data_IF_212786625201
#
_entry.id   IF_212786625201
#
_cell.length_a   1.000
_cell.length_b   1.000
_cell.length_c   1.000
_cell.angle_alpha   90.00
_cell.angle_beta   90.00
_cell.angle_gamma   90.00
#
_symmetry.space_group_name_H-M   'P 1'
#
loop_
_entity.id
_entity.type
_entity.pdbx_description
1 polymer ?
#
# COMPACT_ATOMS: atom_id res chain seq x y z
N UNK A 1 -1.72 12.72 -0.93
CA UNK A 1 -1.03 12.98 -1.23
C UNK A 1 -0.65 13.04 -2.33
N UNK A 2 0.16 13.62 -3.42
CA UNK A 2 0.50 13.48 -4.72
C UNK A 2 1.97 13.47 -5.14
N UNK A 3 2.89 12.53 -5.92
CA UNK A 3 4.06 12.17 -5.99
C UNK A 3 4.27 13.09 -7.46
N UNK A 4 5.29 12.41 -8.06
CA UNK A 4 5.88 13.62 -9.29
C UNK A 4 6.16 12.09 -10.49
N UNK A 5 6.92 13.01 -11.29
CA UNK A 5 7.44 11.45 -12.30
C UNK A 5 9.04 11.23 -11.79
N UNK A 6 9.14 11.39 -10.42
CA UNK A 6 10.34 10.24 -10.34
C UNK A 6 10.04 9.13 -9.28
N UNK A 7 10.39 8.30 -8.65
CA UNK A 7 10.83 7.57 -7.62
C UNK A 7 10.68 8.02 -6.77
N UNK A 8 9.30 7.85 -5.79
CA UNK A 8 8.84 8.41 -4.27
C UNK A 8 8.44 7.65 -3.27
N UNK A 9 8.56 8.08 -1.93
CA UNK A 9 8.11 7.13 -1.10
C UNK A 9 6.95 7.84 -0.40
N UNK A 10 5.86 7.90 -0.41
CA UNK A 10 4.93 8.07 -0.14
C UNK A 10 3.90 7.78 0.85
N UNK A 11 3.77 8.63 2.12
CA UNK A 11 3.44 8.57 3.33
C UNK A 11 2.43 9.18 3.85
N UNK A 12 1.18 8.55 4.22
CA UNK A 12 0.32 10.15 4.82
C UNK A 12 0.55 10.07 6.15
N UNK A 13 1.19 9.59 6.63
CA UNK A 13 1.60 9.82 8.27
C UNK A 13 0.47 9.60 9.10
N UNK A 14 -0.78 9.46 8.86
CA UNK A 14 -1.97 9.19 9.90
C UNK A 14 -3.47 9.80 9.04
N UNK A 15 -4.14 9.11 9.53
CA UNK A 15 -5.72 9.65 9.12
C UNK A 15 -5.96 8.97 7.96
N UNK A 16 -7.07 9.24 6.86
CA UNK A 16 -7.77 8.56 6.05
C UNK A 16 -6.95 9.00 4.50
N UNK A 17 -5.84 8.96 3.69
CA UNK A 17 -5.26 9.72 2.58
C UNK A 17 -5.24 9.29 1.39
N UNK A 18 -5.39 10.06 0.36
CA UNK A 18 -5.63 9.98 -0.72
C UNK A 18 -4.05 10.09 -1.40
N UNK A 19 -3.62 8.85 -1.89
CA UNK A 19 -2.36 9.13 -2.34
C UNK A 19 -1.85 8.43 -3.71
N UNK A 20 -1.42 9.35 -4.71
CA UNK A 20 -1.23 9.37 -5.68
C UNK A 20 0.31 9.21 -6.02
N UNK A 21 0.62 8.12 -6.80
CA UNK A 21 2.54 8.22 -7.11
C UNK A 21 2.56 9.12 -8.35
N UNK A 22 2.44 9.06 -9.38
CA UNK A 22 2.46 9.41 -10.67
C UNK A 22 3.13 8.99 -11.54
N UNK A 23 4.43 9.24 -12.08
CA UNK A 23 5.35 8.19 -12.83
C UNK A 23 6.15 7.85 -11.94
N UNK A 24 7.20 6.72 -12.58
CA UNK A 24 8.87 6.24 -12.37
C UNK A 24 7.96 5.09 -10.85
N UNK A 25 8.73 4.87 -9.95
CA UNK A 25 8.67 3.25 -9.36
C UNK A 25 8.24 3.91 -7.71
N UNK A 26 6.88 4.33 -7.62
CA UNK A 26 6.67 4.56 -6.28
C UNK A 26 6.53 3.53 -5.16
N UNK A 27 6.99 4.22 -3.87
CA UNK A 27 6.59 3.33 -2.59
C UNK A 27 5.80 3.91 -2.04
N UNK A 28 4.34 2.97 -1.88
CA UNK A 28 3.61 3.76 -0.86
C UNK A 28 3.58 2.84 0.56
N UNK A 29 3.73 3.49 1.56
CA UNK A 29 3.57 3.29 3.08
C UNK A 29 2.90 3.13 3.76
N UNK A 30 2.55 2.34 4.17
CA UNK A 30 1.05 1.82 5.20
C UNK A 30 1.41 1.29 6.13
N UNK A 31 1.38 2.34 7.16
CA UNK A 31 1.75 1.95 8.56
C UNK A 31 0.53 1.27 9.57
N UNK A 32 0.59 0.62 10.44
CA UNK A 32 -0.21 0.10 11.07
C UNK A 32 -0.86 0.87 12.35
N UNK A 33 -2.50 0.65 12.20
CA UNK A 33 -3.20 1.47 13.18
C UNK A 33 -3.37 3.26 12.49
N UNK A 34 -2.87 3.51 11.31
CA UNK A 34 -2.15 5.12 10.76
C UNK A 34 -3.73 5.50 10.64
N UNK A 35 -4.93 4.55 9.73
CA UNK A 35 -5.85 5.07 8.93
C UNK A 35 -6.07 3.85 7.95
N UNK A 36 -6.87 4.20 6.76
CA UNK A 36 -7.65 4.05 5.67
C UNK A 36 -7.47 4.82 4.83
N UNK A 37 -5.87 4.17 3.71
CA UNK A 37 -5.61 4.88 3.16
C UNK A 37 -6.53 4.77 1.60
N UNK A 38 -6.24 5.45 0.61
CA UNK A 38 -6.95 4.99 -0.94
C UNK A 38 -5.27 5.46 -1.69
N UNK A 39 -4.75 4.52 -2.18
CA UNK A 39 -3.79 4.45 -3.89
C UNK A 39 -4.61 4.63 -4.90
N UNK A 40 -4.52 5.65 -5.80
CA UNK A 40 -5.25 6.19 -6.78
C UNK A 40 -4.47 5.44 -8.34
N UNK A 41 -3.29 5.08 -8.36
CA UNK A 41 -2.38 4.44 -9.41
C UNK A 41 -1.53 3.71 -9.42
N UNK A 42 -1.85 2.74 -8.29
CA UNK A 42 -0.88 1.72 -8.19
C UNK A 42 -0.44 0.63 -9.45
N UNK A 43 0.82 1.25 -9.66
CA UNK A 43 1.51 -0.14 -11.10
C UNK A 43 2.38 -1.02 -10.83
N UNK A 44 1.33 -2.51 -10.49
CA UNK A 44 2.54 -3.35 -9.37
C UNK A 44 3.80 -3.54 -10.14
N UNK A 45 4.83 -4.59 -9.52
CA UNK A 45 6.36 -4.67 -9.62
C UNK A 45 6.70 -4.94 -11.07
N UNK A 46 5.63 -5.95 -12.11
CA UNK A 46 5.67 -6.56 -13.09
C UNK A 46 5.36 -5.26 -14.34
N UNK A 47 4.74 -4.38 -14.06
CA UNK A 47 4.34 -3.06 -14.82
C UNK A 47 6.12 -2.39 -14.87
N UNK A 48 5.44 -1.72 -16.56
CA UNK A 48 6.45 -0.03 -16.47
C UNK A 48 6.07 0.75 -15.83
N UNK A 49 6.34 0.51 -14.57
CA UNK A 49 6.06 1.71 -13.30
C UNK A 49 6.76 0.89 -12.21
N UNK A 50 6.12 -0.80 -11.70
CA UNK A 50 6.67 -1.09 -10.64
C UNK A 50 7.13 -0.52 -9.39
N UNK A 51 5.62 -0.17 -8.84
CA UNK A 51 5.73 0.32 -7.81
C UNK A 51 5.29 -0.76 -6.76
N UNK A 52 5.65 -0.17 -5.44
CA UNK A 52 5.57 -1.72 -4.32
C UNK A 52 4.65 -0.51 -2.94
N UNK A 53 3.87 -1.70 -2.52
CA UNK A 53 3.45 -1.23 -1.00
C UNK A 53 4.36 -1.74 0.00
N UNK A 54 4.47 -1.42 0.54
CA UNK A 54 5.27 -1.17 2.19
C UNK A 54 4.49 -1.43 3.53
N UNK A 55 4.33 -2.42 3.94
CA UNK A 55 3.36 -2.39 5.21
C UNK A 55 4.19 -2.34 6.59
N UNK A 56 3.92 -1.50 7.09
CA UNK A 56 5.08 -1.56 8.12
C UNK A 56 4.71 -1.56 9.68
N UNK A 57 5.18 -2.46 10.54
CA UNK A 57 5.34 -1.98 11.84
C UNK A 57 4.14 -3.32 12.08
N UNK A 58 3.97 -4.27 10.93
CA UNK A 58 2.91 -5.09 11.37
C UNK A 58 3.01 -6.58 12.43
N UNK A 59 4.19 -6.52 12.24
CA UNK A 59 4.92 -7.55 13.12
C UNK A 59 4.86 -9.11 12.07
N UNK A 60 6.27 -9.79 13.01
CA UNK A 60 6.22 -10.97 11.94
C UNK A 60 4.57 -11.69 12.35
N UNK A 61 4.37 -12.42 10.61
CA UNK A 61 3.43 -13.55 10.45
C UNK A 61 1.88 -12.80 10.54
N UNK A 62 2.28 -11.30 10.10
CA UNK A 62 1.13 -10.39 9.63
C UNK A 62 0.79 -11.23 8.20
N UNK A 63 -0.41 -10.68 7.65
CA UNK A 63 -1.59 -11.43 7.09
C UNK A 63 -2.33 -10.34 6.22
N UNK A 64 -2.28 -10.31 4.92
CA UNK A 64 -2.59 -9.64 3.88
C UNK A 64 -3.79 -10.89 3.22
N UNK A 65 -5.24 -9.86 3.43
CA UNK A 65 -6.55 -10.66 2.11
C UNK A 65 -6.95 -9.57 2.12
N UNK A 66 -8.09 -9.32 0.99
CA UNK A 66 -8.93 -8.89 0.58
C UNK A 66 -10.34 -9.05 0.30
N UNK A 67 -11.05 -7.87 -0.14
CA UNK A 67 -12.59 -8.17 -0.74
C UNK A 67 -12.23 -7.08 -1.66
N UNK A 68 -12.86 -7.44 -2.91
CA UNK A 68 -12.49 -5.89 -3.92
C UNK A 68 -10.91 -5.79 -4.21
N UNK A 69 -11.31 -4.50 -4.33
CA UNK A 69 -10.21 -3.22 -3.89
C UNK A 69 -9.48 -3.04 -2.42
N UNK A 70 -10.25 -3.84 -1.58
CA UNK A 70 -10.15 -3.46 -0.28
C UNK A 70 -9.14 -4.35 -0.19
N UNK A 71 -7.70 -4.29 0.60
CA UNK A 71 -7.18 -4.69 1.25
C UNK A 71 -7.28 -4.67 2.58
N UNK A 72 -6.93 -5.60 3.12
CA UNK A 72 -6.42 -5.51 5.08
C UNK A 72 -5.68 -6.16 5.55
N UNK A 73 -4.58 -6.03 6.55
CA UNK A 73 -3.29 -6.52 6.80
C UNK A 73 -3.89 -6.61 8.06
N UNK A 74 -4.08 -8.05 8.74
CA UNK A 74 -3.91 -8.55 9.85
C UNK A 74 -2.59 -8.56 10.64
N UNK A 75 -2.22 -8.18 11.55
CA UNK A 75 -1.14 -7.38 12.32
C UNK A 75 -0.79 -8.94 13.15
N UNK A 76 0.28 -9.25 13.55
CA UNK A 76 0.49 -9.65 14.54
C UNK A 76 -0.26 -10.24 15.89
N UNK A 77 -0.66 -9.16 16.22
CA UNK A 77 -1.21 -8.90 17.34
C UNK A 77 -3.14 -8.61 17.22
N UNK A 78 -3.04 -8.95 16.07
CA UNK A 78 -4.47 -9.39 15.22
C UNK A 78 -5.57 -8.07 15.46
N UNK A 79 -4.96 -6.84 15.24
CA UNK A 79 -5.36 -5.44 14.84
C UNK A 79 -5.30 -5.32 13.50
N UNK A 80 -6.34 -4.75 12.93
CA UNK A 80 -6.87 -5.07 11.32
C UNK A 80 -6.03 -3.44 10.88
N UNK A 81 -5.98 -3.55 9.74
CA UNK A 81 -5.14 -1.95 8.94
C UNK A 81 -6.04 -1.95 7.67
N UNK A 82 -6.74 -1.28 7.62
CA UNK A 82 -7.31 -1.13 5.95
C UNK A 82 -6.91 -0.23 4.79
N UNK A 83 -6.78 -0.84 3.58
CA UNK A 83 -6.24 0.26 2.25
C UNK A 83 -6.95 -0.10 1.25
N UNK A 84 -7.40 0.69 0.26
CA UNK A 84 -8.30 0.35 -0.74
C UNK A 84 -7.25 0.73 -1.72
N UNK A 85 -6.73 0.12 -2.75
CA UNK A 85 -5.74 0.33 -4.20
C UNK A 85 -6.71 0.07 -5.33
N UNK A 86 -7.11 1.76 -5.95
CA UNK A 86 -8.07 1.82 -6.62
C UNK A 86 -7.87 0.60 -7.86
N UNK A 87 -9.33 -0.05 -8.19
CA UNK A 87 -8.83 -1.01 -9.40
C UNK A 87 -8.21 -2.05 -9.63
N UNK A 88 -7.09 -2.77 -8.20
CA UNK A 88 -6.53 -3.21 -7.90
C UNK A 88 -6.92 -4.61 -7.04
N UNK A 89 -7.19 -5.79 -8.01
CA UNK A 89 -8.25 -6.82 -7.22
C UNK A 89 -7.37 -7.90 -7.05
N UNK A 90 -5.59 -7.82 -7.17
CA UNK A 90 -4.70 -9.42 -7.10
C UNK A 90 -3.76 -8.21 -6.98
N UNK A 91 -2.74 -8.58 -5.92
CA UNK A 91 -1.51 -8.19 -5.84
C UNK A 91 -0.40 -9.53 -6.01
N UNK A 92 0.44 -9.47 -6.53
CA UNK A 92 1.14 -10.27 -6.78
C UNK A 92 2.41 -10.90 -6.21
N UNK A 93 3.17 -11.61 -5.68
CA UNK A 93 4.53 -11.18 -5.27
C UNK A 93 5.43 -10.61 -5.76
N UNK A 94 5.73 -9.60 -4.66
CA UNK A 94 6.83 -8.21 -5.49
C UNK A 94 6.02 -7.01 -5.10
N UNK A 95 4.64 -7.09 -5.31
CA UNK A 95 3.54 -5.82 -5.13
C UNK A 95 3.82 -4.99 -3.87
N UNK A 96 3.93 -5.94 -2.96
CA UNK A 96 4.25 -5.64 -1.80
C UNK A 96 5.39 -6.33 -0.46
N UNK A 97 5.34 -5.58 0.59
CA UNK A 97 6.57 -6.35 1.54
C UNK A 97 5.81 -6.20 2.39
N UNK A 98 6.30 -6.91 3.63
CA UNK A 98 6.18 -6.32 5.38
C UNK A 98 7.54 -6.50 5.44
N UNK A 99 7.55 -4.76 6.83
CA UNK A 99 8.79 -4.79 7.14
C UNK A 99 8.34 -4.10 8.37
#
# INVERSE_FOLDING_TARGET
LIGNDAANVINGKGGNDILTGGRGNDTFVIEKGLGHDFITDFEGAMASGGDVIQFKGFGAGATLGHDGDVWFVTAADESVTYLTVENVTALQPGDYVFV
#
